data_IF_829608562045
#
_entry.id   IF_829608562045
#
_cell.length_a   1.000
_cell.length_b   1.000
_cell.length_c   1.000
_cell.angle_alpha   90.00
_cell.angle_beta   90.00
_cell.angle_gamma   90.00
#
_symmetry.space_group_name_H-M   'P 1'
#
loop_
_entity.id
_entity.type
_entity.pdbx_description
1 polymer ?
#
# COMPACT_ATOMS: atom_id res chain seq x y z
N UNK A 1 -9.82 -20.08 -47.97
CA UNK A 1 -9.51 -18.76 -47.33
C UNK A 1 -9.15 -18.35 -46.07
N UNK A 2 -8.21 -18.62 -45.24
CA UNK A 2 -7.88 -18.67 -44.18
C UNK A 2 -8.88 -17.06 -43.09
N UNK A 3 -9.53 -16.70 -42.43
CA UNK A 3 -10.03 -16.05 -41.74
C UNK A 3 -9.17 -15.85 -40.41
N UNK A 4 -8.31 -14.94 -40.73
CA UNK A 4 -7.40 -14.73 -39.27
C UNK A 4 -8.30 -13.79 -38.29
N UNK A 5 -8.50 -14.83 -37.26
CA UNK A 5 -9.00 -13.56 -35.74
C UNK A 5 -7.86 -12.38 -35.30
N UNK A 6 -8.16 -11.04 -35.73
CA UNK A 6 -7.52 -9.90 -35.03
C UNK A 6 -7.45 -10.45 -33.86
N UNK A 7 -6.51 -10.62 -32.74
CA UNK A 7 -6.73 -10.80 -31.22
C UNK A 7 -6.65 -9.33 -30.80
N UNK A 8 -7.90 -8.50 -31.30
CA UNK A 8 -7.68 -7.12 -30.39
C UNK A 8 -7.35 -7.16 -29.25
N UNK A 9 -6.27 -6.75 -28.86
CA UNK A 9 -5.56 -6.42 -27.21
C UNK A 9 -6.71 -5.93 -26.95
N UNK A 10 -7.56 -6.63 -25.87
CA UNK A 10 -8.07 -6.03 -25.15
C UNK A 10 -7.19 -5.31 -23.69
N UNK A 11 -7.60 -3.72 -23.97
CA UNK A 11 -6.68 -2.98 -22.86
C UNK A 11 -7.27 -3.38 -21.94
N UNK A 12 -6.33 -4.06 -21.14
CA UNK A 12 -6.76 -4.30 -19.40
C UNK A 12 -6.62 -3.36 -18.54
N UNK A 13 -7.71 -2.98 -17.63
CA UNK A 13 -7.93 -2.01 -17.00
C UNK A 13 -6.83 -1.97 -16.06
N UNK A 14 -6.46 -0.09 -16.12
CA UNK A 14 -5.34 0.23 -15.09
C UNK A 14 -6.00 0.99 -14.23
N UNK A 15 -5.20 0.77 -12.87
CA UNK A 15 -5.50 1.58 -11.52
C UNK A 15 -4.02 2.60 -11.24
N UNK A 16 -4.26 3.53 -10.76
CA UNK A 16 -3.19 4.25 -10.10
C UNK A 16 -3.54 3.98 -8.59
N UNK A 17 -2.23 4.11 -7.95
CA UNK A 17 -2.22 3.84 -6.76
C UNK A 17 -0.41 4.85 -6.96
N UNK A 18 -1.24 5.54 -5.21
CA UNK A 18 -0.27 6.38 -4.34
C UNK A 18 0.28 5.21 -2.89
N UNK A 19 1.86 5.39 -3.09
CA UNK A 19 2.31 4.70 -2.33
C UNK A 19 3.18 5.43 -1.20
N UNK A 20 3.14 5.64 -0.27
CA UNK A 20 3.99 6.35 0.78
C UNK A 20 4.73 5.60 1.71
N UNK A 21 4.90 4.83 1.52
CA UNK A 21 5.34 3.58 2.75
C UNK A 21 6.90 2.55 2.43
N UNK A 22 6.63 1.43 2.83
CA UNK A 22 7.36 0.30 1.85
C UNK A 22 8.03 0.32 1.11
N UNK A 23 6.19 0.39 0.23
CA UNK A 23 6.48 -0.13 -1.45
C UNK A 23 7.68 1.20 -2.28
N UNK A 24 7.52 2.42 -1.65
CA UNK A 24 7.88 3.47 -2.37
C UNK A 24 9.72 2.82 -3.23
N UNK A 25 9.86 3.53 -4.26
CA UNK A 25 11.73 3.65 -5.01
C UNK A 25 12.48 3.47 -3.52
N UNK A 26 13.47 2.30 -3.60
CA UNK A 26 14.02 2.54 -2.76
C UNK A 26 14.03 2.15 -1.15
N UNK A 27 12.70 1.76 -0.53
CA UNK A 27 11.73 1.32 0.29
C UNK A 27 12.28 -0.59 0.07
N UNK A 28 12.05 -1.42 1.57
CA UNK A 28 12.29 -2.48 1.83
C UNK A 28 11.50 -3.37 0.72
N UNK A 29 10.12 -3.21 0.74
CA UNK A 29 9.36 -4.15 -0.13
C UNK A 29 9.22 -3.27 -1.94
N UNK A 30 10.23 -2.27 -2.38
CA UNK A 30 9.97 -2.21 -3.81
C UNK A 30 9.96 -3.25 -4.79
N UNK A 31 10.68 -4.14 -4.64
CA UNK A 31 10.69 -5.03 -5.20
C UNK A 31 9.11 -6.12 -5.51
N UNK A 32 8.51 -5.96 -4.40
CA UNK A 32 7.28 -6.21 -5.20
C UNK A 32 6.98 -5.14 -5.72
N UNK A 33 6.66 -3.98 -6.15
CA UNK A 33 6.14 -3.25 -7.17
C UNK A 33 6.62 -3.35 -8.66
N UNK A 34 7.71 -3.97 -8.36
CA UNK A 34 8.71 -4.80 -9.38
C UNK A 34 7.89 -5.50 -10.08
N UNK A 35 7.95 -6.98 -9.23
CA UNK A 35 7.20 -7.85 -9.79
C UNK A 35 5.95 -8.01 -9.86
N UNK A 36 5.08 -7.20 -9.46
CA UNK A 36 4.05 -6.84 -10.48
C UNK A 36 3.88 -6.13 -11.55
N UNK A 37 5.32 -5.34 -12.04
CA UNK A 37 4.98 -4.68 -13.47
C UNK A 37 4.43 -3.14 -13.02
N UNK A 38 4.64 -3.04 -12.04
CA UNK A 38 4.06 -1.54 -12.12
C UNK A 38 5.43 -0.18 -12.73
N UNK A 39 3.94 0.33 -13.11
CA UNK A 39 4.81 1.59 -13.86
C UNK A 39 4.75 3.27 -13.08
N UNK A 40 6.17 3.80 -12.37
CA UNK A 40 5.92 4.73 -11.44
C UNK A 40 5.47 5.79 -12.78
N UNK A 41 4.60 6.50 -12.34
CA UNK A 41 4.65 7.58 -13.09
C UNK A 41 5.12 9.25 -12.35
N UNK A 42 5.72 8.87 -11.68
CA UNK A 42 6.33 10.30 -10.70
C UNK A 42 6.37 10.47 -9.13
N UNK A 43 6.63 11.26 -8.62
CA UNK A 43 6.36 12.09 -7.33
C UNK A 43 5.15 12.49 -6.77
N UNK A 44 4.60 12.34 -5.80
CA UNK A 44 3.55 13.46 -5.47
C UNK A 44 3.17 13.76 -4.01
N UNK A 45 2.73 14.95 -3.76
CA UNK A 45 2.13 14.87 -2.64
C UNK A 45 0.54 14.81 -2.21
N UNK A 46 0.13 14.44 -0.82
CA UNK A 46 -1.28 14.43 -0.35
C UNK A 46 -2.05 16.12 -0.82
N UNK A 47 -2.71 16.14 -1.16
CA UNK A 47 -3.29 17.39 -1.13
C UNK A 47 -4.34 17.69 0.48
N UNK A 48 -5.07 16.71 0.84
CA UNK A 48 -5.35 16.46 2.26
C UNK A 48 -4.04 16.78 3.37
N UNK A 49 -4.00 16.99 4.47
CA UNK A 49 -3.36 17.02 5.47
C UNK A 49 -3.04 15.54 6.21
N UNK A 50 -2.04 14.49 6.65
CA UNK A 50 -2.75 13.04 7.30
C UNK A 50 -1.50 12.86 8.44
N UNK A 51 -1.72 12.32 9.24
CA UNK A 51 -0.80 11.47 9.76
C UNK A 51 -0.29 10.44 9.67
N UNK A 52 0.73 10.34 9.44
CA UNK A 52 2.03 9.36 9.01
C UNK A 52 2.95 9.02 10.24
N UNK A 53 2.90 8.07 10.73
CA UNK A 53 3.35 7.64 12.00
C UNK A 53 4.21 6.22 11.60
N UNK A 54 5.21 5.94 12.22
CA UNK A 54 6.23 4.29 12.13
C UNK A 54 5.57 3.72 13.56
N UNK A 55 5.41 2.63 13.48
CA UNK A 55 5.47 2.34 14.46
C UNK A 55 5.08 0.70 15.24
N UNK A 56 4.47 0.08 15.46
CA UNK A 56 4.28 -1.34 15.86
C UNK A 56 5.18 -1.92 16.17
N UNK A 57 5.15 -3.92 16.12
CA UNK A 57 6.04 -4.24 16.79
C UNK A 57 7.19 -4.56 15.39
N UNK A 58 6.82 -4.12 14.27
CA UNK A 58 7.72 -4.41 12.77
C UNK A 58 8.32 -2.86 12.07
N UNK A 59 7.79 -1.47 12.88
CA UNK A 59 8.09 -0.39 12.24
C UNK A 59 7.93 -0.02 11.14
N UNK A 60 6.33 -0.07 10.76
CA UNK A 60 5.76 0.38 9.44
C UNK A 60 5.31 1.09 9.23
N UNK A 61 5.15 2.05 8.42
CA UNK A 61 4.66 3.35 8.26
C UNK A 61 2.90 3.28 7.90
N UNK A 62 2.22 3.85 8.95
CA UNK A 62 0.85 3.79 8.99
C UNK A 62 0.25 5.34 8.46
N UNK A 63 -0.62 5.42 7.80
CA UNK A 63 -1.48 6.63 7.48
C UNK A 63 -2.25 6.87 7.58
N UNK A 64 -2.90 7.44 8.46
CA UNK A 64 -4.19 7.84 9.23
C UNK A 64 -5.43 8.35 8.04
N UNK A 65 -6.46 7.67 8.17
CA UNK A 65 -7.10 8.53 7.30
C UNK A 65 -7.80 9.89 7.71
N UNK A 66 -7.64 10.99 6.60
CA UNK A 66 -7.95 12.32 6.69
C UNK A 66 -8.88 12.59 7.81
N UNK A 67 -8.48 13.47 8.70
CA UNK A 67 -9.33 14.25 10.23
C UNK A 67 -10.68 15.08 9.09
N UNK A 68 -11.99 14.94 9.98
CA UNK A 68 -12.52 15.05 9.92
C UNK A 68 -12.89 17.38 9.31
N UNK A 69 -13.59 18.12 8.48
CA UNK A 69 -13.11 19.36 8.42
C UNK A 69 -13.62 19.97 9.74
N UNK A 70 -12.67 20.51 10.08
CA UNK A 70 -12.76 21.43 11.47
C UNK A 70 -12.27 20.94 12.76
N UNK A 71 -11.89 19.86 12.35
CA UNK A 71 -10.48 19.39 13.42
C UNK A 71 -9.55 19.57 13.53
N UNK A 72 -9.00 20.44 14.55
CA UNK A 72 -7.98 20.83 14.41
C UNK A 72 -6.95 20.08 14.78
N UNK A 73 -6.76 18.21 14.66
CA UNK A 73 -6.02 17.75 14.82
C UNK A 73 -5.38 17.82 16.54
N UNK A 74 -4.43 17.08 16.55
CA UNK A 74 -3.52 17.00 17.67
C UNK A 74 -2.74 17.48 17.44
N UNK A 75 -2.41 18.55 16.71
CA UNK A 75 -1.22 19.11 16.24
C UNK A 75 -0.54 17.99 15.13
N UNK A 76 0.00 18.11 14.09
CA UNK A 76 1.56 17.55 13.55
C UNK A 76 0.87 16.42 12.24
N UNK A 77 -0.27 16.99 11.59
CA UNK A 77 -0.59 16.50 10.33
C UNK A 77 0.08 17.27 9.14
N UNK A 78 0.54 16.64 8.83
CA UNK A 78 1.40 16.96 7.40
C UNK A 78 1.03 16.65 5.86
N UNK A 79 1.44 17.46 5.00
CA UNK A 79 1.40 16.41 3.86
C UNK A 79 1.81 15.38 3.42
N UNK A 80 1.70 14.42 3.42
CA UNK A 80 3.01 13.02 2.82
C UNK A 80 3.30 12.85 1.64
N UNK A 81 4.49 12.67 1.69
CA UNK A 81 5.26 12.49 0.31
C UNK A 81 5.04 11.27 -0.23
N UNK A 82 5.06 10.86 -1.58
CA UNK A 82 4.96 9.63 -2.05
C UNK A 82 5.05 9.75 -3.89
N UNK A 83 4.98 8.58 -3.89
CA UNK A 83 4.76 8.09 -5.82
C UNK A 83 3.79 7.30 -5.87
N UNK A 84 3.43 7.96 -7.40
CA UNK A 84 2.58 7.40 -7.98
C UNK A 84 2.66 6.16 -8.95
N UNK A 85 1.75 5.43 -9.18
CA UNK A 85 2.32 4.09 -10.26
C UNK A 85 0.84 3.60 -10.60
N UNK A 86 0.78 3.41 -12.06
CA UNK A 86 -0.03 2.57 -12.85
C UNK A 86 -0.17 1.04 -12.42
N UNK A 87 -0.71 0.22 -12.50
CA UNK A 87 -0.78 -0.86 -12.24
C UNK A 87 -2.41 -1.51 -12.96
N UNK A 88 -1.84 -3.04 -13.02
CA UNK A 88 -3.38 -3.76 -13.89
C UNK A 88 -4.40 -4.28 -12.97
N UNK A 89 -5.28 -5.04 -13.30
CA UNK A 89 -6.17 -5.96 -12.16
C UNK A 89 -5.71 -6.32 -11.84
N UNK A 90 -4.58 -7.45 -12.00
CA UNK A 90 -4.11 -8.54 -11.06
C UNK A 90 -3.49 -7.75 -10.10
N UNK A 91 -2.48 -6.93 -10.37
CA UNK A 91 -1.57 -6.07 -9.42
C UNK A 91 -2.42 -5.38 -8.19
N UNK A 92 -3.79 -5.04 -8.78
CA UNK A 92 -4.53 -4.17 -7.82
C UNK A 92 -5.13 -5.14 -6.28
N UNK A 93 -5.24 -6.33 -6.84
CA UNK A 93 -5.74 -7.34 -6.15
C UNK A 93 -4.69 -7.87 -5.48
N UNK A 94 -3.27 -8.35 -5.80
CA UNK A 94 -2.39 -8.56 -5.11
C UNK A 94 -1.62 -7.62 -3.94
N UNK A 95 -1.61 -6.14 -4.05
CA UNK A 95 -1.57 -4.87 -3.02
C UNK A 95 -2.99 -4.89 -2.41
N UNK A 96 -3.97 -5.58 -2.17
CA UNK A 96 -5.18 -5.33 -1.27
C UNK A 96 -4.68 -6.34 -0.48
N UNK A 97 -4.57 -7.46 -1.00
CA UNK A 97 -3.67 -8.98 0.10
C UNK A 97 -2.57 -8.36 0.60
N UNK A 98 -1.41 -8.05 0.46
CA UNK A 98 -0.31 -7.61 0.48
C UNK A 98 -0.33 -6.31 1.95
N UNK A 99 -1.41 -5.38 1.50
CA UNK A 99 -1.85 -4.66 2.79
C UNK A 99 -2.46 -5.04 3.84
N UNK A 100 -3.30 -6.65 3.56
CA UNK A 100 -3.96 -6.87 4.53
C UNK A 100 -5.49 -6.24 4.34
N UNK A 101 -5.60 -5.54 3.47
CA UNK A 101 -7.03 -4.55 3.04
C UNK A 101 -8.30 -5.83 3.50
N UNK A 102 -9.16 -5.81 3.86
CA UNK A 102 -9.65 -4.21 4.33
C UNK A 102 -9.28 -4.23 5.77
N UNK A 103 -8.71 -5.31 6.49
CA UNK A 103 -8.20 -5.79 7.78
C UNK A 103 -6.94 -4.32 8.92
N UNK A 104 -6.27 -4.21 8.09
CA UNK A 104 -5.41 -3.46 8.21
C UNK A 104 -5.34 -1.92 7.99
N UNK A 105 -5.92 -2.26 6.74
CA UNK A 105 -5.97 -0.61 5.94
C UNK A 105 -6.94 -1.06 4.89
N UNK A 106 -7.66 0.16 4.98
CA UNK A 106 -8.74 0.38 3.80
C UNK A 106 -8.12 1.17 2.45
N UNK A 107 -8.45 0.78 0.96
CA UNK A 107 -8.07 1.36 0.36
C UNK A 107 -9.01 2.42 -0.26
N UNK A 108 -8.77 3.70 -0.11
CA UNK A 108 -9.64 5.16 -0.10
C UNK A 108 -8.92 5.65 -2.00
N UNK A 109 -9.43 6.51 -2.05
CA UNK A 109 -9.16 7.63 -3.17
C UNK A 109 -8.53 8.52 -2.47
N UNK A 110 -7.03 8.56 -2.27
CA UNK A 110 -6.14 10.17 -2.46
C UNK A 110 -6.08 11.27 -3.19
N UNK A 111 -6.61 12.29 -2.42
CA UNK A 111 -6.60 13.71 -3.18
C UNK A 111 -4.88 14.04 -3.44
N UNK A 112 -4.47 14.08 -4.51
CA UNK A 112 -2.97 15.08 -4.39
C UNK A 112 -3.05 16.71 -4.87
N UNK A 113 -2.09 16.87 -4.75
CA UNK A 113 -1.76 18.55 -5.09
C UNK A 113 -1.53 18.76 -6.57
N UNK A 114 -0.55 17.67 -6.65
CA UNK A 114 -0.26 17.65 -8.11
C UNK A 114 -0.07 15.96 -8.50
N UNK A 115 -0.54 15.43 -9.96
CA UNK A 115 -0.30 14.09 -10.62
C UNK A 115 0.71 14.43 -11.66
N UNK A 116 1.54 13.28 -11.50
CA UNK A 116 2.42 13.06 -12.02
C UNK A 116 2.13 12.58 -13.59
N UNK A 117 2.67 13.14 -14.98
CA UNK A 117 1.92 12.97 -15.98
C UNK A 117 0.87 14.06 -16.44
N UNK A 118 0.51 13.58 -17.74
CA UNK A 118 -0.60 14.17 -18.11
C UNK A 118 -1.70 13.05 -18.00
N UNK A 119 -2.31 12.88 -16.95
CA UNK A 119 -3.51 12.58 -16.38
C UNK A 119 -4.71 13.18 -16.94
N UNK A 120 -5.79 11.87 -17.02
CA UNK A 120 -7.20 12.61 -17.26
C UNK A 120 -7.67 13.49 -15.86
N UNK A 121 -8.10 14.42 -15.91
CA UNK A 121 -8.79 15.35 -14.98
C UNK A 121 -9.46 14.73 -13.90
N UNK A 122 -9.99 14.02 -14.18
CA UNK A 122 -11.04 12.83 -13.55
C UNK A 122 -10.44 11.87 -13.07
N UNK A 123 -9.10 11.37 -13.22
CA UNK A 123 -8.38 9.84 -12.57
C UNK A 123 -8.46 10.13 -11.36
N UNK A 124 -9.13 8.90 -10.99
CA UNK A 124 -9.27 8.58 -9.56
C UNK A 124 -7.48 7.44 -9.27
N UNK A 125 -6.82 7.92 -7.70
CA UNK A 125 -6.00 7.63 -7.42
C UNK A 125 -6.33 7.37 -6.26
N UNK A 126 -5.44 5.75 -5.74
CA UNK A 126 -6.07 5.11 -4.49
C UNK A 126 -5.19 4.85 -3.68
N UNK A 127 -4.74 4.88 -2.29
CA UNK A 127 -4.04 4.25 -1.61
C UNK A 127 -4.55 3.85 -0.19
N UNK A 128 -3.90 2.92 0.47
CA UNK A 128 -4.06 2.08 1.17
C UNK A 128 -3.86 2.96 2.69
N UNK A 129 -4.88 3.49 3.46
CA UNK A 129 -4.97 4.18 5.01
C UNK A 129 -5.41 3.65 6.00
N UNK A 130 -4.91 3.48 7.06
CA UNK A 130 -5.08 2.55 8.00
C UNK A 130 -6.35 2.42 8.83
N UNK A 131 -6.85 1.39 8.66
CA UNK A 131 -8.44 0.78 9.34
C UNK A 131 -8.44 1.59 11.05
N UNK A 132 -9.85 2.28 10.71
CA UNK A 132 -10.07 3.06 12.36
C UNK A 132 -10.43 1.66 13.02
N UNK A 133 -10.68 0.38 12.85
CA UNK A 133 -10.89 -0.61 13.49
C UNK A 133 -9.78 -1.56 13.73
N UNK A 134 -8.64 -0.92 13.20
CA UNK A 134 -7.32 -1.80 13.12
C UNK A 134 -6.77 -1.31 14.61
N UNK A 135 -6.73 -2.87 15.34
CA UNK A 135 -6.48 -2.86 16.78
C UNK A 135 -5.27 -2.14 17.48
N UNK A 136 -4.57 -1.73 16.67
CA UNK A 136 -3.26 -0.69 17.02
C UNK A 136 -3.50 0.76 16.74
N UNK A 137 -5.04 0.80 16.50
CA UNK A 137 -5.03 2.52 16.02
C UNK A 137 -4.92 3.73 16.95
N UNK A 138 -5.33 3.06 18.17
CA UNK A 138 -5.08 3.75 19.48
C UNK A 138 -3.92 4.33 19.87
N UNK A 139 -2.99 3.97 20.08
CA UNK A 139 -1.41 3.04 20.14
C UNK A 139 -0.90 4.09 19.24
N UNK A 140 -1.22 3.53 17.61
CA UNK A 140 -0.42 4.67 16.59
C UNK A 140 -0.83 6.16 16.76
N UNK A 141 -1.70 6.37 17.45
CA UNK A 141 -2.18 7.58 17.48
C UNK A 141 -1.64 8.38 18.20
N UNK A 142 -0.94 8.25 19.03
CA UNK A 142 -0.57 8.61 20.28
C UNK A 142 1.69 9.01 19.62
N UNK A 143 1.85 8.22 18.72
CA UNK A 143 3.20 8.48 17.35
C UNK A 143 3.66 10.14 17.14
N UNK A 144 4.89 10.07 17.12
CA UNK A 144 5.15 11.07 16.49
C UNK A 144 4.81 11.26 15.05
N UNK A 145 4.45 12.30 14.20
CA UNK A 145 3.81 12.31 12.70
C UNK A 145 5.49 12.55 12.23
N UNK A 146 5.42 11.96 10.57
CA UNK A 146 6.20 12.44 10.12
C UNK A 146 5.59 12.53 8.30
N UNK A 147 6.43 13.62 7.52
CA UNK A 147 5.66 13.61 6.12
C UNK A 147 6.10 12.25 5.27
N UNK A 148 7.27 12.10 5.46
CA UNK A 148 8.28 10.81 4.81
C UNK A 148 8.59 10.12 4.87
N UNK A 149 8.47 8.99 4.90
CA UNK A 149 9.05 7.28 5.19
C UNK A 149 10.30 7.35 4.36
N UNK A 150 11.42 6.97 4.91
CA UNK A 150 12.56 6.39 4.72
C UNK A 150 13.09 5.21 5.87
N UNK A 151 12.91 4.10 5.34
CA UNK A 151 13.37 2.54 6.53
C UNK A 151 14.98 3.59 6.50
N UNK A 152 14.90 3.17 8.36
CA UNK A 152 16.94 3.03 8.68
C UNK A 152 17.31 1.76 8.86
N UNK A 153 16.47 0.67 8.69
CA UNK A 153 16.98 -0.70 8.97
C UNK A 153 16.72 -1.22 9.66
N UNK A 154 15.46 -0.61 10.25
CA UNK A 154 14.36 -1.33 11.33
C UNK A 154 13.05 -1.59 10.93
N UNK A 155 12.17 -1.53 9.52
CA UNK A 155 11.56 -2.45 9.23
C UNK A 155 11.91 -3.98 9.34
N UNK A 156 10.70 -4.85 9.84
CA UNK A 156 10.65 -6.62 9.90
C UNK A 156 10.04 -6.44 8.84
N UNK A 157 10.36 -7.24 7.98
CA UNK A 157 10.13 -7.78 6.62
C UNK A 157 9.03 -9.04 7.03
N UNK A 158 7.62 -9.38 6.56
CA UNK A 158 6.78 -10.34 7.02
C UNK A 158 7.89 -11.91 7.73
N UNK A 159 8.68 -12.25 6.45
CA UNK A 159 9.14 -12.81 6.46
C UNK A 159 10.35 -13.69 8.00
N UNK A 160 10.39 -12.29 8.29
CA UNK A 160 11.70 -11.78 9.19
C UNK A 160 10.64 -11.90 10.97
N UNK A 161 9.37 -12.08 11.11
CA UNK A 161 8.60 -12.06 12.03
C UNK A 161 8.18 -13.22 12.59
N UNK A 162 8.41 -13.12 14.26
CA UNK A 162 8.21 -14.52 14.83
C UNK A 162 6.56 -15.16 14.24
N UNK A 163 6.86 -16.55 13.57
CA UNK A 163 5.65 -16.87 13.58
C UNK A 163 4.60 -17.55 15.15
N UNK A 164 3.91 -16.81 15.13
CA UNK A 164 3.09 -16.21 16.62
C UNK A 164 2.81 -18.09 16.60
N UNK A 165 3.39 -18.48 17.39
CA UNK A 165 2.60 -19.90 17.49
C UNK A 165 1.02 -20.09 17.58
N UNK A 166 0.64 -20.42 16.69
CA UNK A 166 -1.32 -20.48 16.97
C UNK A 166 -1.17 -21.73 17.64
N UNK A 167 -2.00 -21.09 19.21
CA UNK A 167 -2.21 -21.90 20.21
C UNK A 167 -3.34 -22.91 19.07
N UNK A 168 -3.10 -24.16 18.85
CA UNK A 168 -4.53 -24.85 17.66
C UNK A 168 -5.46 -24.79 18.10
N UNK A 169 -6.09 -24.74 17.85
CA UNK A 169 -7.86 -25.06 17.39
C UNK A 169 -8.31 -25.82 16.15
N UNK A 170 -8.26 -27.06 16.80
CA UNK A 170 -8.69 -27.89 15.56
C UNK A 170 -9.32 -27.86 14.60
N UNK A 171 -9.14 -28.64 12.98
CA UNK A 171 -10.30 -29.15 12.13
C UNK A 171 -11.08 -28.08 11.17
N UNK A 172 -11.01 -27.45 9.84
CA UNK A 172 -10.83 -28.88 8.89
C UNK A 172 -10.38 -28.34 7.48
N UNK A 173 -10.13 -29.13 6.23
CA UNK A 173 -9.24 -28.63 5.45
C UNK A 173 -9.97 -27.63 4.53
N UNK A 174 -8.68 -27.01 3.64
CA UNK A 174 -8.27 -27.44 2.46
C UNK A 174 -7.29 -26.62 2.20
N UNK A 175 -6.23 -27.54 2.11
CA UNK A 175 -4.44 -26.76 1.77
C UNK A 175 -4.68 -25.93 0.03
N UNK A 176 -4.05 -24.45 0.08
CA UNK A 176 -3.65 -23.86 -0.76
C UNK A 176 -2.12 -24.25 -0.80
N UNK A 177 -1.18 -24.22 -2.14
CA UNK A 177 -0.02 -24.37 -1.84
C UNK A 177 1.06 -23.36 -1.17
N UNK A 178 1.85 -23.66 -0.47
CA UNK A 178 3.10 -23.43 0.07
C UNK A 178 4.10 -22.86 -1.04
N UNK A 179 4.33 -21.09 -1.16
CA UNK A 179 5.31 -20.89 -2.07
C UNK A 179 6.60 -20.57 -1.34
N UNK A 180 7.03 -22.14 -0.37
CA UNK A 180 8.52 -21.60 -0.27
C UNK A 180 9.55 -22.59 -0.84
N UNK A 181 10.48 -21.55 -1.19
CA UNK A 181 12.08 -21.96 -1.35
C UNK A 181 11.71 -22.75 -2.97
N UNK A 182 11.96 -22.00 -3.87
CA UNK A 182 13.20 -22.21 -5.16
C UNK A 182 14.43 -21.13 -4.77
N UNK A 183 15.77 -21.94 -4.16
CA UNK A 183 16.34 -20.93 -3.91
C UNK A 183 17.62 -21.58 -5.15
N UNK A 184 18.02 -20.73 -5.96
CA UNK A 184 19.28 -21.15 -6.96
C UNK A 184 20.40 -21.75 -6.53
N UNK A 185 20.76 -22.64 -6.80
CA UNK A 185 22.12 -22.66 -7.08
C UNK A 185 22.33 -23.75 -8.67
#
# INVERSE_FOLDING_TARGET
MSAGVSAASVASKRFLVFVYGTLKTGQPNHHVMKRLGAVKLGDAQTERRHRLVVGGPYNIPYMFPPLHEGDNGSGGEQRVDGEVYEVDANAIDFLDEFESAPVMYERKQIALQSVPAPLPKETVIEGYVLNPSFHLFKELQQLEPISSYADKGEYIPPDSRPVHATKARSASGNGLPDFAAVKGS
#
